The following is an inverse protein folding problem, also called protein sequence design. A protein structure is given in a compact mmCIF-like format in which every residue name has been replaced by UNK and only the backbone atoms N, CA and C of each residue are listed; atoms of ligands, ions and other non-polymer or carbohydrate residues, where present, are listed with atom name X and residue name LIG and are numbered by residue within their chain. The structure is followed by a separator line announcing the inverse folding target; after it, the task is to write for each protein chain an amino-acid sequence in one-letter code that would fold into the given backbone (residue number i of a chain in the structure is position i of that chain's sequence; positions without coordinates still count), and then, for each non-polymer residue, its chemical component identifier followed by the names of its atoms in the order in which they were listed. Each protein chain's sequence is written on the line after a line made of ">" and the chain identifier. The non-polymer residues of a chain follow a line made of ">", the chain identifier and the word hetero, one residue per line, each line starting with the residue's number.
data_IF_941035351762
#
_entry.id   IF_941035351762
#
_cell.length_a   1.000
_cell.length_b   1.000
_cell.length_c   1.000
_cell.angle_alpha   90.00
_cell.angle_beta   90.00
_cell.angle_gamma   90.00
#
_symmetry.space_group_name_H-M   'P 1'
#
loop_
_entity.id
_entity.type
_entity.pdbx_description
1 polymer ?
#
# COMPACT_ATOMS: atom_id res chain seq x y z
N UNK A 1 -26.96 -18.26 -38.13
CA UNK A 1 -26.70 -16.84 -37.96
C UNK A 1 -26.13 -15.64 -38.82
N UNK A 2 -27.34 -15.29 -39.38
CA UNK A 2 -27.77 -14.57 -40.46
C UNK A 2 -27.02 -12.45 -40.17
N UNK A 3 -25.76 -12.21 -40.66
CA UNK A 3 -25.21 -11.42 -40.28
C UNK A 3 -26.33 -10.14 -41.18
N UNK A 4 -26.42 -9.32 -40.16
CA UNK A 4 -28.03 -8.22 -40.68
C UNK A 4 -26.74 -7.10 -41.74
N UNK A 5 -26.75 -7.20 -43.17
CA UNK A 5 -25.54 -6.44 -43.66
C UNK A 5 -26.68 -5.03 -43.92
N UNK A 6 -27.83 -5.19 -43.61
CA UNK A 6 -28.18 -3.55 -44.27
C UNK A 6 -27.63 -2.64 -42.70
N UNK A 7 -28.27 -3.64 -41.53
CA UNK A 7 -27.59 -2.72 -40.43
C UNK A 7 -26.19 -2.18 -40.51
N UNK A 8 -25.06 -2.68 -40.77
CA UNK A 8 -23.55 -2.91 -41.03
C UNK A 8 -23.28 -1.71 -42.23
N UNK A 9 -24.14 -1.72 -43.22
CA UNK A 9 -23.95 -0.46 -44.26
C UNK A 9 -24.27 1.05 -43.57
N UNK A 10 -25.64 0.80 -42.78
CA UNK A 10 -26.07 2.09 -42.32
C UNK A 10 -24.93 2.80 -41.02
N UNK A 11 -24.10 1.36 -39.94
CA UNK A 11 -23.13 2.14 -39.03
C UNK A 11 -22.51 2.47 -39.94
N UNK A 12 -21.92 1.98 -41.20
CA UNK A 12 -20.52 2.21 -41.80
C UNK A 12 -20.55 3.88 -42.49
N UNK A 13 -22.24 3.94 -42.97
CA UNK A 13 -22.44 5.31 -43.72
C UNK A 13 -22.56 6.49 -42.27
N UNK A 14 -22.58 6.01 -41.21
CA UNK A 14 -22.89 6.89 -40.24
C UNK A 14 -21.52 7.52 -39.55
N UNK A 15 -20.57 6.12 -39.30
CA UNK A 15 -19.08 6.57 -39.37
C UNK A 15 -18.31 7.13 -40.28
N UNK A 16 -18.67 7.26 -41.49
CA UNK A 16 -18.17 8.05 -42.52
C UNK A 16 -18.22 9.44 -42.90
N UNK A 17 -19.86 9.78 -42.09
CA UNK A 17 -20.50 11.12 -42.04
C UNK A 17 -20.05 11.76 -41.02
N UNK A 18 -19.69 11.17 -39.70
CA UNK A 18 -19.15 11.46 -38.35
C UNK A 18 -17.71 12.06 -39.18
N UNK A 19 -16.94 11.70 -39.28
CA UNK A 19 -15.14 11.21 -39.63
C UNK A 19 -14.98 12.56 -40.48
N UNK A 20 -16.00 12.40 -41.22
CA UNK A 20 -15.51 13.70 -42.37
C UNK A 20 -16.21 15.05 -41.55
N UNK A 21 -17.49 14.81 -40.74
CA UNK A 21 -17.54 16.28 -39.97
C UNK A 21 -16.40 16.89 -38.72
N UNK A 22 -15.65 15.53 -38.25
CA UNK A 22 -14.45 15.51 -37.35
C UNK A 22 -13.48 16.33 -38.13
N UNK A 23 -13.07 15.68 -38.95
CA UNK A 23 -11.70 16.17 -40.55
C UNK A 23 -12.33 18.10 -40.16
N UNK A 24 -13.59 18.12 -41.03
CA UNK A 24 -13.83 19.42 -41.37
C UNK A 24 -14.02 20.66 -39.74
N UNK A 25 -14.26 20.21 -38.78
CA UNK A 25 -14.02 20.87 -37.39
C UNK A 25 -12.64 21.00 -37.30
N UNK A 26 -12.02 20.00 -37.06
CA UNK A 26 -10.24 20.01 -36.94
C UNK A 26 -9.85 20.72 -37.66
N UNK A 27 -10.14 21.10 -38.84
CA UNK A 27 -9.58 21.77 -40.16
C UNK A 27 -10.07 23.47 -39.35
N UNK A 28 -11.13 23.93 -39.36
CA UNK A 28 -11.64 25.19 -38.69
C UNK A 28 -10.60 25.64 -37.43
N UNK A 29 -10.52 24.35 -36.74
CA UNK A 29 -9.70 24.80 -35.23
C UNK A 29 -8.45 25.69 -35.62
N UNK A 30 -7.67 23.97 -36.33
CA UNK A 30 -6.21 24.49 -36.62
C UNK A 30 -6.42 25.72 -37.71
N UNK A 31 -6.88 25.84 -38.75
CA UNK A 31 -6.74 27.13 -39.47
C UNK A 31 -7.38 28.44 -38.32
N UNK A 32 -8.08 28.85 -37.32
CA UNK A 32 -8.16 29.69 -36.32
C UNK A 32 -7.01 29.48 -35.44
N UNK A 33 -6.54 28.43 -34.94
CA UNK A 33 -5.06 28.33 -34.35
C UNK A 33 -3.71 29.08 -34.74
N UNK A 34 -3.62 28.50 -36.32
CA UNK A 34 -2.44 29.07 -37.02
C UNK A 34 -2.49 30.64 -37.58
N UNK A 35 -3.80 31.43 -36.79
CA UNK A 35 -3.66 32.50 -36.86
C UNK A 35 -2.82 33.41 -35.78
N UNK A 36 -2.35 34.93 -36.36
CA UNK A 36 -1.76 35.52 -35.07
C UNK A 36 -2.49 35.33 -33.77
N UNK A 37 -1.57 35.33 -32.32
CA UNK A 37 -1.93 35.34 -31.44
C UNK A 37 -3.44 36.10 -30.97
N UNK A 38 -3.28 37.89 -31.48
CA UNK A 38 -4.27 38.92 -31.52
C UNK A 38 -5.65 38.43 -32.11
N UNK A 39 -5.70 37.66 -32.96
CA UNK A 39 -6.82 37.58 -34.17
C UNK A 39 -7.38 35.85 -34.13
N UNK A 40 -7.02 35.23 -33.12
CA UNK A 40 -7.48 34.16 -32.64
C UNK A 40 -8.68 34.32 -31.76
N UNK A 41 -9.70 33.30 -31.38
CA UNK A 41 -10.99 33.26 -31.71
C UNK A 41 -11.15 32.06 -30.39
N UNK A 42 -10.66 32.23 -29.05
CA UNK A 42 -10.94 31.29 -27.98
C UNK A 42 -12.15 30.61 -28.09
N UNK A 43 -13.32 32.09 -27.61
CA UNK A 43 -14.67 30.48 -27.76
C UNK A 43 -14.96 30.14 -28.88
N UNK A 44 -14.51 30.35 -30.33
CA UNK A 44 -14.43 30.03 -31.23
C UNK A 44 -14.07 28.44 -30.86
N UNK A 45 -12.50 28.32 -30.63
CA UNK A 45 -11.86 27.26 -30.22
C UNK A 45 -12.09 26.22 -29.22
N UNK A 46 -12.98 26.72 -28.05
CA UNK A 46 -13.41 26.27 -27.06
C UNK A 46 -15.00 25.33 -27.39
N UNK A 47 -15.28 26.41 -28.39
CA UNK A 47 -16.84 25.47 -28.93
C UNK A 47 -16.42 24.39 -29.67
N UNK A 48 -15.23 24.31 -30.64
CA UNK A 48 -14.93 23.69 -31.26
C UNK A 48 -14.50 22.32 -30.95
N UNK A 49 -13.54 22.39 -29.57
CA UNK A 49 -12.98 21.37 -28.87
C UNK A 49 -14.29 20.53 -28.52
N UNK A 50 -15.10 21.11 -27.89
CA UNK A 50 -16.52 20.57 -26.86
C UNK A 50 -17.17 19.61 -28.44
N UNK A 51 -17.32 20.41 -29.76
CA UNK A 51 -17.77 19.93 -30.49
C UNK A 51 -17.07 18.41 -31.19
N UNK A 52 -15.61 18.68 -31.15
CA UNK A 52 -14.84 17.44 -31.96
C UNK A 52 -14.78 16.26 -30.64
N UNK A 53 -15.19 16.47 -29.24
CA UNK A 53 -14.80 15.75 -28.28
C UNK A 53 -16.55 14.66 -28.09
N UNK A 54 -17.60 15.42 -28.50
CA UNK A 54 -18.81 14.92 -28.44
C UNK A 54 -18.59 14.06 -29.68
N UNK A 55 -18.31 14.50 -30.94
CA UNK A 55 -18.30 13.19 -32.61
C UNK A 55 -17.21 12.44 -31.78
N UNK A 56 -16.30 12.42 -31.06
CA UNK A 56 -15.27 11.28 -30.50
C UNK A 56 -16.35 10.02 -30.19
N UNK A 57 -16.45 10.58 -29.14
CA UNK A 57 -17.96 9.89 -28.28
C UNK A 57 -18.67 9.17 -29.52
N UNK A 58 -19.18 9.99 -29.97
CA UNK A 58 -20.40 9.27 -30.97
C UNK A 58 -19.88 8.26 -31.86
N UNK A 59 -18.46 8.31 -32.54
CA UNK A 59 -17.58 7.49 -33.37
C UNK A 59 -17.56 6.46 -32.28
N UNK A 60 -16.66 6.12 -31.01
CA UNK A 60 -16.50 5.42 -30.29
C UNK A 60 -17.93 4.73 -30.37
N UNK A 61 -18.83 5.22 -30.06
CA UNK A 61 -19.95 4.31 -29.77
C UNK A 61 -20.54 3.45 -31.02
N UNK A 62 -20.31 4.43 -32.31
CA UNK A 62 -20.57 3.30 -33.76
C UNK A 62 -19.89 2.48 -34.05
N UNK A 63 -18.44 2.80 -33.54
CA UNK A 63 -17.38 1.25 -33.70
C UNK A 63 -17.87 0.39 -33.04
N UNK A 64 -18.12 0.47 -31.25
CA UNK A 64 -18.88 -0.56 -30.78
C UNK A 64 -19.71 -1.09 -31.43
N UNK A 65 -20.78 -0.59 -31.87
CA UNK A 65 -22.31 -0.84 -32.51
C UNK A 65 -22.06 -2.21 -33.61
N UNK A 66 -21.48 -1.26 -34.36
CA UNK A 66 -20.81 -2.08 -35.73
C UNK A 66 -19.98 -3.75 -35.47
N UNK A 67 -18.92 -3.15 -34.28
CA UNK A 67 -17.81 -4.34 -34.14
C UNK A 67 -19.28 -5.68 -33.24
N UNK A 68 -20.10 -4.89 -32.69
CA UNK A 68 -20.98 -6.32 -32.21
C UNK A 68 -22.04 -6.55 -33.06
N UNK A 69 -22.79 -6.06 -34.13
CA UNK A 69 -23.11 -6.51 -35.08
C UNK A 69 -22.25 -7.41 -36.38
N UNK A 70 -21.00 -7.33 -36.08
CA UNK A 70 -19.85 -8.09 -36.81
C UNK A 70 -19.76 -9.68 -35.66
N UNK A 71 -19.90 -9.29 -34.24
CA UNK A 71 -19.57 -10.31 -33.67
C UNK A 71 -21.17 -11.39 -33.67
N UNK A 72 -22.00 -10.78 -34.26
CA UNK A 72 -22.99 -11.38 -34.34
C UNK A 72 -23.81 -11.67 -32.87
N UNK A 73 -24.76 -10.56 -32.41
CA UNK A 73 -25.43 -10.46 -31.24
C UNK A 73 -24.88 -11.23 -29.75
N UNK A 74 -23.30 -10.86 -29.90
CA UNK A 74 -23.06 -10.69 -28.53
C UNK A 74 -24.07 -9.08 -28.09
N UNK A 75 -24.91 -9.54 -27.19
CA UNK A 75 -26.08 -8.52 -26.87
C UNK A 75 -25.23 -7.29 -26.04
N UNK A 76 -24.89 -6.24 -27.36
CA UNK A 76 -24.43 -4.88 -27.09
C UNK A 76 -26.01 -4.58 -25.94
N UNK A 77 -26.09 -4.75 -24.72
CA UNK A 77 -27.14 -5.00 -23.95
C UNK A 77 -27.68 -3.35 -24.05
N UNK A 78 -28.42 -3.42 -24.89
CA UNK A 78 -29.52 -1.94 -24.79
C UNK A 78 -29.62 -2.05 -23.52
N UNK A 79 -29.49 -0.97 -23.27
CA UNK A 79 -28.99 -0.08 -21.43
C UNK A 79 -30.41 -0.58 -21.08
N UNK A 80 -30.11 -1.96 -20.01
CA UNK A 80 -30.85 -2.74 -19.80
C UNK A 80 -32.15 -1.48 -19.10
N UNK A 81 -33.36 -2.15 -18.72
CA UNK A 81 -34.72 -1.65 -18.72
C UNK A 81 -34.19 -1.70 -16.96
N UNK A 82 -34.02 -0.62 -16.30
CA UNK A 82 -33.66 -0.72 -14.73
C UNK A 82 -33.80 -2.09 -13.79
N UNK A 83 -32.92 -2.95 -13.72
CA UNK A 83 -33.40 -3.94 -13.66
C UNK A 83 -34.09 -3.69 -12.11
N UNK A 84 -35.24 -4.42 -11.79
CA UNK A 84 -36.08 -4.19 -10.61
C UNK A 84 -35.24 -4.34 -9.37
N UNK A 85 -35.36 -3.52 -8.48
CA UNK A 85 -34.63 -2.95 -7.68
C UNK A 85 -34.17 -4.84 -6.93
N UNK A 86 -33.34 -4.89 -6.90
CA UNK A 86 -32.75 -6.11 -6.48
C UNK A 86 -32.45 -6.40 -4.97
N UNK A 87 -33.21 -7.17 -4.38
CA UNK A 87 -33.21 -7.06 -2.97
C UNK A 87 -31.44 -7.67 -2.58
N UNK A 88 -31.03 -6.20 -1.70
CA UNK A 88 -29.55 -6.67 -1.73
C UNK A 88 -29.09 -7.64 -0.88
N UNK A 89 -28.08 -7.99 -1.41
CA UNK A 89 -27.07 -9.74 -0.74
C UNK A 89 -26.97 -9.44 0.68
N UNK A 90 -27.18 -9.88 1.08
CA UNK A 90 -26.72 -10.82 2.88
C UNK A 90 -25.20 -10.86 2.94
N UNK A 91 -24.62 -10.23 3.95
CA UNK A 91 -22.86 -10.51 4.40
C UNK A 91 -23.07 -11.99 4.74
N UNK A 92 -22.08 -12.85 3.87
CA UNK A 92 -22.20 -14.26 4.61
C UNK A 92 -21.07 -14.26 5.56
N UNK A 93 -21.25 -13.79 6.91
CA UNK A 93 -20.05 -13.83 7.80
C UNK A 93 -19.91 -15.05 8.18
N UNK A 94 -18.84 -16.02 7.96
CA UNK A 94 -18.49 -17.23 8.61
C UNK A 94 -17.92 -16.56 10.09
N UNK A 95 -18.28 -17.28 10.76
CA UNK A 95 -17.05 -17.42 12.62
C UNK A 95 -15.21 -17.82 12.27
N UNK A 96 -14.57 -16.81 11.94
CA UNK A 96 -12.98 -17.46 11.65
C UNK A 96 -12.15 -17.19 13.04
N UNK A 97 -12.04 -17.96 13.85
CA UNK A 97 -10.87 -17.57 14.91
C UNK A 97 -9.76 -16.33 14.15
N UNK A 98 -8.70 -15.96 15.19
CA UNK A 98 -7.52 -15.57 15.19
C UNK A 98 -6.75 -16.43 14.87
N UNK A 99 -6.24 -16.78 13.85
CA UNK A 99 -4.89 -17.53 13.97
C UNK A 99 -3.56 -16.75 14.53
N UNK A 100 -2.76 -17.83 15.21
CA UNK A 100 -1.43 -17.41 16.02
C UNK A 100 -0.79 -16.78 14.81
N UNK A 101 -0.07 -16.08 14.98
CA UNK A 101 1.28 -15.64 14.60
C UNK A 101 2.57 -16.46 14.85
N UNK A 102 2.78 -17.00 13.74
CA UNK A 102 4.14 -18.27 13.28
C UNK A 102 5.43 -17.68 13.71
N UNK A 103 5.44 -19.11 14.48
CA UNK A 103 6.61 -18.84 15.38
C UNK A 103 7.76 -18.67 14.42
N UNK A 104 9.30 -18.12 15.17
CA UNK A 104 10.54 -17.80 14.77
C UNK A 104 11.13 -19.37 13.87
N UNK A 105 11.17 -18.88 12.40
CA UNK A 105 11.91 -20.01 11.95
C UNK A 105 10.91 -21.08 11.08
N UNK A 106 9.32 -20.88 11.26
CA UNK A 106 8.36 -21.64 10.85
C UNK A 106 8.43 -21.58 9.02
N UNK A 107 8.06 -22.53 9.00
CA UNK A 107 8.24 -23.09 7.15
C UNK A 107 7.08 -22.13 6.35
N UNK A 108 7.87 -21.95 5.27
CA UNK A 108 7.23 -21.06 4.18
C UNK A 108 5.38 -21.26 4.16
N UNK A 109 5.17 -22.67 4.06
CA UNK A 109 3.38 -22.74 3.79
C UNK A 109 3.13 -22.92 4.82
N UNK A 110 3.40 -22.92 6.27
CA UNK A 110 3.23 -22.58 7.79
C UNK A 110 2.92 -21.10 7.67
N UNK A 111 3.53 -20.26 7.38
CA UNK A 111 3.59 -18.83 7.33
C UNK A 111 2.23 -18.28 6.01
N UNK A 112 2.59 -18.87 4.78
CA UNK A 112 1.28 -18.66 4.30
C UNK A 112 -0.15 -19.07 4.74
N UNK A 113 0.25 -20.35 5.18
CA UNK A 113 -1.15 -20.91 6.13
C UNK A 113 -1.81 -19.41 7.13
N UNK A 114 -0.77 -19.17 8.18
CA UNK A 114 -0.86 -18.29 9.02
C UNK A 114 -1.62 -17.00 8.29
N UNK A 115 -0.93 -16.37 7.13
CA UNK A 115 -1.52 -14.85 6.31
C UNK A 115 -2.84 -15.30 5.90
N UNK A 116 -2.95 -16.01 5.65
CA UNK A 116 -4.45 -16.26 4.63
C UNK A 116 -6.09 -16.29 5.77
N UNK A 117 -5.30 -17.25 6.86
CA UNK A 117 -6.46 -17.35 8.10
C UNK A 117 -6.35 -16.33 8.67
N UNK A 118 -5.35 -15.47 8.40
CA UNK A 118 -5.12 -13.56 9.15
C UNK A 118 -6.03 -12.89 8.85
N UNK A 119 -5.84 -12.68 7.21
CA UNK A 119 -6.72 -11.75 6.08
C UNK A 119 -8.79 -12.97 6.64
N UNK A 120 -8.40 -13.93 6.10
CA UNK A 120 -10.07 -14.44 6.34
C UNK A 120 -10.76 -14.11 7.40
N UNK A 121 -10.07 -14.01 9.01
CA UNK A 121 -10.51 -12.87 10.23
C UNK A 121 -10.54 -12.06 10.34
N UNK A 122 -9.85 -11.25 9.71
CA UNK A 122 -10.12 -9.79 9.33
C UNK A 122 -11.10 -9.50 8.80
N UNK A 123 -11.52 -10.56 7.35
CA UNK A 123 -12.40 -10.08 6.53
C UNK A 123 -14.01 -10.33 7.29
N UNK A 124 -14.41 -11.06 7.81
CA UNK A 124 -14.97 -11.43 8.33
C UNK A 124 -15.31 -10.38 9.69
N UNK A 125 -14.17 -9.94 10.52
CA UNK A 125 -14.58 -8.77 11.30
C UNK A 125 -15.30 -7.47 10.54
N UNK A 126 -14.59 -7.28 9.64
CA UNK A 126 -14.89 -6.08 8.79
C UNK A 126 -16.29 -6.15 8.43
N UNK A 127 -16.59 -7.12 8.03
CA UNK A 127 -18.27 -7.71 7.43
C UNK A 127 -18.96 -7.59 8.44
N UNK A 128 -18.58 -8.00 9.79
CA UNK A 128 -19.50 -7.57 10.42
C UNK A 128 -19.87 -6.68 11.14
N UNK A 129 -18.36 -5.40 11.32
CA UNK A 129 -18.33 -4.17 11.24
C UNK A 129 -19.45 -3.29 10.30
N UNK A 130 -19.59 -3.68 9.35
CA UNK A 130 -20.28 -3.07 8.08
C UNK A 130 -21.71 -3.47 8.14
N UNK A 131 -22.04 -4.46 8.48
CA UNK A 131 -23.49 -5.55 8.88
C UNK A 131 -23.92 -4.45 9.61
N UNK A 132 -23.68 -4.11 10.98
CA UNK A 132 -23.54 -3.13 12.10
C UNK A 132 -23.91 -2.74 11.63
N UNK A 133 -23.39 -1.61 10.49
CA UNK A 133 -23.61 -0.35 10.30
C UNK A 133 -24.35 -0.01 9.12
N UNK A 134 -24.75 -0.78 8.87
CA UNK A 134 -26.05 -0.99 8.18
C UNK A 134 -25.82 -1.00 6.59
N UNK A 135 -24.14 -1.28 6.33
CA UNK A 135 -23.77 -0.97 4.91
C UNK A 135 -24.19 -2.38 4.40
N UNK A 136 -24.12 -2.17 2.87
CA UNK A 136 -24.85 -2.98 1.43
C UNK A 136 -23.67 -3.73 1.22
N UNK A 137 -23.53 -5.11 0.82
CA UNK A 137 -22.29 -5.88 0.22
C UNK A 137 -22.44 -5.58 -0.94
N UNK A 138 -23.25 -5.09 -1.74
CA UNK A 138 -23.40 -4.20 -3.01
C UNK A 138 -23.20 -2.63 -3.41
N UNK A 139 -22.89 -2.33 -2.28
CA UNK A 139 -22.45 -0.82 -2.43
C UNK A 139 -21.35 -0.63 -2.99
N UNK A 140 -21.71 0.07 -4.20
CA UNK A 140 -20.10 0.65 -4.93
C UNK A 140 -19.54 1.51 -4.09
N UNK A 141 -18.45 1.44 -4.15
CA UNK A 141 -16.87 2.62 -3.58
C UNK A 141 -16.93 3.70 -4.48
N UNK A 142 -16.82 4.92 -4.39
CA UNK A 142 -16.21 6.08 -5.56
C UNK A 142 -14.40 5.34 -5.51
N UNK A 143 -14.21 5.68 -6.87
CA UNK A 143 -12.60 5.61 -6.87
C UNK A 143 -11.76 6.58 -5.83
N UNK A 144 -12.59 7.66 -5.63
CA UNK A 144 -11.87 8.66 -4.61
C UNK A 144 -11.29 7.80 -3.14
N UNK A 145 -12.67 7.13 -2.69
CA UNK A 145 -13.07 6.49 -1.73
C UNK A 145 -11.77 5.27 -1.97
N UNK A 146 -11.62 4.68 -2.61
CA UNK A 146 -10.53 3.63 -2.57
C UNK A 146 -8.91 4.28 -2.65
N UNK A 147 -8.70 5.03 -3.36
CA UNK A 147 -7.84 5.94 -3.41
C UNK A 147 -7.09 6.08 -2.11
N UNK A 148 -7.85 6.51 -1.39
CA UNK A 148 -7.43 7.37 0.30
C UNK A 148 -7.36 6.10 1.10
N UNK A 149 -8.37 5.15 0.74
CA UNK A 149 -8.15 3.57 2.00
C UNK A 149 -6.79 3.03 1.30
N UNK A 150 -6.67 3.30 0.27
CA UNK A 150 -4.99 2.08 -0.63
C UNK A 150 -4.18 3.46 -0.03
N UNK A 151 -4.61 4.38 -0.22
CA UNK A 151 -2.98 5.84 0.43
C UNK A 151 -2.99 5.18 1.71
N UNK A 152 -4.08 5.17 2.70
CA UNK A 152 -3.79 5.08 3.92
C UNK A 152 -2.60 3.71 4.64
N UNK A 153 -3.63 2.72 3.77
CA UNK A 153 -2.82 1.30 4.26
C UNK A 153 -1.17 1.52 3.73
N UNK A 154 -1.04 1.87 2.35
CA UNK A 154 0.54 2.11 1.92
C UNK A 154 0.83 2.83 2.80
N UNK A 155 0.25 4.01 3.22
CA UNK A 155 1.09 4.90 3.82
C UNK A 155 1.73 3.87 5.65
N UNK A 156 0.51 3.68 6.34
CA UNK A 156 0.47 2.59 7.39
C UNK A 156 1.48 1.21 6.82
N UNK A 157 1.68 0.55 6.13
CA UNK A 157 2.80 -0.20 5.71
C UNK A 157 4.19 0.37 5.51
N UNK A 158 4.35 1.01 5.49
CA UNK A 158 5.73 2.22 4.71
C UNK A 158 5.93 2.55 6.47
N UNK A 159 5.11 3.33 7.50
CA UNK A 159 5.26 3.87 8.56
C UNK A 159 5.75 2.60 9.16
N UNK A 160 5.00 1.21 9.35
CA UNK A 160 5.51 0.34 10.34
C UNK A 160 7.10 -0.89 10.24
N UNK A 161 7.25 -0.68 8.55
CA UNK A 161 8.37 -1.07 7.77
C UNK A 161 9.12 -0.56 8.31
N UNK A 162 9.46 1.22 8.22
CA UNK A 162 10.48 1.87 8.89
C UNK A 162 10.60 1.75 10.31
N UNK A 163 9.95 1.97 10.74
CA UNK A 163 9.48 1.46 12.88
C UNK A 163 10.22 0.04 12.74
N UNK A 164 10.09 -0.88 12.21
CA UNK A 164 10.54 -2.26 12.53
C UNK A 164 12.25 -2.31 12.25
N UNK A 165 12.53 -1.84 11.27
CA UNK A 165 13.68 -1.36 10.56
C UNK A 165 14.66 -0.23 11.94
N UNK A 166 13.86 0.57 12.31
CA UNK A 166 14.59 1.10 13.43
C UNK A 166 15.12 0.28 14.76
N UNK A 167 13.84 -0.19 15.13
CA UNK A 167 13.75 -1.09 16.37
C UNK A 167 14.75 -2.49 15.95
N UNK A 168 14.87 -2.82 14.81
CA UNK A 168 15.80 -4.15 14.78
C UNK A 168 17.79 -3.50 14.78
N UNK A 169 17.66 -2.35 13.86
CA UNK A 169 18.68 -1.95 14.02
C UNK A 169 19.24 -1.65 15.74
N UNK A 170 18.33 -0.61 16.82
CA UNK A 170 18.58 -0.78 18.31
C UNK A 170 18.73 -2.67 18.85
N UNK A 171 18.01 -3.20 18.51
CA UNK A 171 18.59 -4.71 19.09
C UNK A 171 19.64 -4.95 18.66
N UNK A 172 20.66 -5.17 17.22
CA UNK A 172 21.43 -5.25 16.59
C UNK A 172 22.13 -4.68 17.63
N UNK A 173 22.11 -3.35 17.82
CA UNK A 173 23.41 -2.04 18.36
C UNK A 173 23.12 -2.63 20.32
N UNK A 174 22.47 -3.02 20.63
CA UNK A 174 22.27 -3.46 22.27
C UNK A 174 22.91 -5.14 22.14
N UNK A 175 22.60 -6.01 21.12
CA UNK A 175 23.47 -7.14 21.25
C UNK A 175 24.66 -7.82 20.84
N UNK A 176 25.39 -6.49 20.02
CA UNK A 176 26.76 -5.93 19.81
C UNK A 176 27.73 -5.98 20.82
N UNK A 177 26.72 -5.36 22.30
CA UNK A 177 27.55 -4.64 23.36
C UNK A 177 26.82 -5.52 24.64
N UNK A 178 27.21 -6.89 24.38
CA UNK A 178 26.39 -7.58 25.86
C UNK A 178 27.59 -7.05 26.80
N UNK A 179 26.51 -6.79 28.34
CA UNK A 179 27.18 -6.90 29.56
C UNK A 179 27.42 -8.22 29.84
N UNK A 180 29.19 -8.29 29.68
CA UNK A 180 29.85 -9.51 30.41
C UNK A 180 30.55 -9.49 31.43
N UNK A 181 30.50 -10.16 32.77
CA UNK A 181 31.84 -10.63 33.43
C UNK A 181 32.69 -11.26 32.95
N UNK A 182 33.90 -10.76 33.47
CA UNK A 182 35.00 -10.93 32.85
C UNK A 182 36.09 -11.59 34.39
N UNK A 183 35.01 -11.45 35.03
CA UNK A 183 36.12 -11.72 36.27
C UNK A 183 36.56 -10.99 37.14
N UNK A 184 37.95 -11.05 38.43
CA UNK A 184 38.55 -10.42 38.86
C UNK A 184 39.46 -9.46 38.14
N UNK A 185 39.63 -8.18 37.91
CA UNK A 185 40.66 -7.06 37.09
C UNK A 185 41.62 -7.83 36.97
N UNK A 186 42.25 -8.12 35.87
CA UNK A 186 43.80 -8.06 36.02
C UNK A 186 44.54 -6.84 35.16
N UNK A 187 45.69 -6.49 35.82
CA UNK A 187 46.25 -5.48 34.68
C UNK A 187 47.24 -5.64 33.30
N UNK A 188 47.08 -6.86 33.14
CA UNK A 188 47.39 -7.31 31.52
C UNK A 188 46.36 -7.19 30.60
N UNK A 189 44.79 -7.39 31.08
CA UNK A 189 43.59 -7.29 30.16
C UNK A 189 43.67 -6.06 29.65
N UNK A 190 42.80 -6.37 28.32
CA UNK A 190 41.93 -5.19 28.19
C UNK A 190 40.19 -5.09 28.12
N UNK A 191 39.52 -4.30 28.66
CA UNK A 191 38.27 -4.15 28.96
C UNK A 191 37.17 -3.90 27.97
N UNK A 192 36.42 -4.48 27.22
CA UNK A 192 35.26 -3.48 26.30
C UNK A 192 34.64 -2.87 27.10
N UNK A 193 33.59 -1.80 26.71
CA UNK A 193 32.91 -1.43 27.14
C UNK A 193 31.96 -2.07 27.25
N UNK A 194 30.92 -2.56 28.61
CA UNK A 194 29.62 -3.53 28.62
C UNK A 194 30.66 -4.52 29.77
N UNK A 195 31.74 -4.65 29.74
CA UNK A 195 32.13 -5.55 30.40
C UNK A 195 32.19 -5.42 32.11
N UNK A 196 32.31 -6.28 33.02
CA UNK A 196 31.78 -6.64 34.05
C UNK A 196 33.13 -6.85 35.00
N UNK A 197 33.71 -6.45 35.83
CA UNK A 197 34.90 -6.60 36.40
C UNK A 197 34.50 -6.45 38.57
N UNK A 198 34.96 -7.55 39.39
CA UNK A 198 35.31 -7.37 40.46
C UNK A 198 36.76 -6.67 40.64
N UNK A 199 36.64 -5.93 42.03
CA UNK A 199 38.28 -5.33 41.78
C UNK A 199 38.19 -5.10 43.77
N UNK A 200 38.60 -5.52 44.93
CA UNK A 200 38.26 -5.15 45.73
C UNK A 200 37.08 -5.32 46.89
N UNK A 201 36.54 -6.07 46.12
CA UNK A 201 35.73 -6.75 46.75
C UNK A 201 33.74 -6.07 46.12
N UNK A 202 34.10 -5.04 45.15
CA UNK A 202 33.38 -4.22 44.53
C UNK A 202 33.45 -4.67 43.11
N UNK A 203 32.15 -4.34 42.61
CA UNK A 203 31.52 -4.88 40.74
C UNK A 203 31.67 -3.55 40.14
N UNK A 204 32.14 -3.31 38.81
CA UNK A 204 32.46 -2.43 37.99
C UNK A 204 32.18 -2.44 37.26
N UNK A 205 31.75 -1.73 35.89
CA UNK A 205 31.03 -1.47 34.58
C UNK A 205 31.76 -1.09 34.01
N UNK A 206 32.45 -1.19 32.89
CA UNK A 206 33.39 -0.54 31.76
C UNK A 206 32.47 0.09 30.83
N UNK A 207 32.55 1.42 31.02
CA UNK A 207 31.23 2.98 30.07
C UNK A 207 31.44 2.76 29.10
N UNK A 208 33.19 2.73 28.93
CA UNK A 208 34.09 2.39 27.52
C UNK A 208 34.99 1.33 27.15
N UNK A 209 35.37 1.36 26.20
CA UNK A 209 36.74 0.66 26.47
C UNK A 209 38.11 0.80 27.37
N UNK A 210 38.51 0.08 27.90
CA UNK A 210 39.32 0.25 29.10
C UNK A 210 40.90 -0.54 28.34
N UNK A 211 41.41 0.52 28.33
CA UNK A 211 43.05 0.06 27.93
C UNK A 211 43.86 -0.90 29.05
N UNK A 212 44.75 -1.94 28.88
CA UNK A 212 45.37 -2.51 29.98
C UNK A 212 46.01 -1.58 30.80
N UNK A 213 46.12 -1.94 31.92
CA UNK A 213 46.66 -1.31 33.13
C UNK A 213 46.10 -0.38 33.54
N UNK A 214 44.81 -0.18 33.18
CA UNK A 214 43.64 0.95 33.72
C UNK A 214 43.16 0.39 34.90
N UNK A 215 43.13 0.76 36.10
CA UNK A 215 42.21 0.33 37.53
C UNK A 215 41.10 0.78 37.39
N UNK A 216 39.98 -0.04 37.97
CA UNK A 216 38.88 0.30 38.36
C UNK A 216 38.51 1.80 39.33
N UNK A 217 38.06 2.45 39.66
CA UNK A 217 37.86 3.41 40.74
C UNK A 217 39.13 4.97 40.27
N UNK A 218 39.86 4.84 39.41
CA UNK A 218 41.14 5.26 38.81
C UNK A 218 40.66 6.33 37.79
N UNK A 219 39.85 5.82 36.62
CA UNK A 219 39.35 6.43 35.56
C UNK A 219 38.07 6.90 35.75
N UNK A 220 37.88 7.57 34.31
CA UNK A 220 36.03 7.54 34.12
C UNK A 220 35.95 6.34 33.29
N UNK A 221 36.57 5.84 32.74
CA UNK A 221 36.29 4.26 31.98
C UNK A 221 35.28 3.46 32.91
N UNK A 222 35.39 3.19 33.83
CA UNK A 222 34.66 2.52 35.03
C UNK A 222 33.27 3.52 35.73
N UNK A 223 32.75 3.06 36.03
CA UNK A 223 31.11 3.07 36.97
C UNK A 223 30.94 1.97 37.83
N UNK A 224 31.00 2.22 39.42
CA UNK A 224 31.14 1.53 40.22
C UNK A 224 29.12 0.73 39.98
N UNK A 225 29.32 -0.47 39.90
CA UNK A 225 27.83 -0.93 39.91
C UNK A 225 27.47 -1.32 41.53
N UNK A 226 28.45 -1.84 42.39
CA UNK A 226 28.20 -2.59 43.47
C UNK A 226 28.74 -2.43 44.65
N UNK A 227 28.79 -1.66 45.65
CA UNK A 227 29.88 -1.50 46.33
C UNK A 227 30.05 -3.06 46.89
N UNK A 228 31.27 -3.01 47.84
CA UNK A 228 31.88 -4.58 48.79
C UNK A 228 30.52 -4.39 49.60
N UNK A 229 29.85 -5.77 49.87
CA UNK A 229 28.88 -6.40 50.95
C UNK A 229 29.65 -5.86 52.24
N UNK A 230 28.85 -5.52 53.49
CA UNK A 230 30.05 -5.61 54.79
C UNK A 230 29.71 -7.40 54.91
N UNK A 231 31.39 -8.33 55.10
CA UNK A 231 31.19 -9.63 55.65
C UNK A 231 30.21 -9.91 56.60
N UNK A 232 29.30 -10.92 56.48
CA UNK A 232 28.25 -11.75 57.47
C UNK A 232 29.20 -12.51 58.64
N UNK A 233 30.02 -11.84 59.02
CA UNK A 233 30.36 -12.54 60.61
C UNK A 233 29.48 -12.00 61.67
N UNK A 234 29.18 -13.43 61.46
CA UNK A 234 28.45 -14.03 62.31
C UNK A 234 29.17 -14.19 63.83
#
# INVERSE_FOLDING_TARGET
>A
MSIDRKRLADLDASIARLGKLKESKEGELQADSAKHALDQNMELQERLRKQISRIESDLHELHERRFATEMGDVAVTKTAATPAPRSPRQWQIKAVPRPPFPEPGAEEAAIDSAWNGYLDHHVAELQKHFKKAGFDPDRTLSAEMISHLLGAIHGMIRWHRDAFAALKKRIEELEAAPVRYRGVWQRSDDYRRGNIVTDAGFAWHAVKDVPPGERPGVSDCWQLMVKAGKDARL
#
